data_IF_126500508658
#
_entry.id   IF_126500508658
#
_cell.length_a   1.000
_cell.length_b   1.000
_cell.length_c   1.000
_cell.angle_alpha   90.00
_cell.angle_beta   90.00
_cell.angle_gamma   90.00
#
_symmetry.space_group_name_H-M   'P 1'
#
loop_
_entity.id
_entity.type
_entity.pdbx_description
1 polymer ?
#
# COMPACT_ATOMS: atom_id res chain seq x y z
N UNK A 1 -0.02 6.76 2.55
CA UNK A 1 -0.90 7.83 3.78
C UNK A 1 -1.00 7.18 4.62
N UNK A 2 -0.80 7.85 5.93
CA UNK A 2 -0.64 8.19 7.48
C UNK A 2 -1.27 9.06 8.02
N UNK A 3 -2.08 8.81 9.51
CA UNK A 3 -2.40 9.81 9.97
C UNK A 3 -1.50 11.19 10.65
N UNK A 4 -1.68 12.16 10.13
CA UNK A 4 -0.87 13.55 10.37
C UNK A 4 0.21 13.50 11.60
N UNK A 5 -0.25 12.87 12.80
CA UNK A 5 0.33 12.75 14.23
C UNK A 5 1.23 11.80 13.77
N UNK A 6 1.56 10.77 13.27
CA UNK A 6 3.09 10.06 12.77
C UNK A 6 3.62 10.40 12.08
N UNK A 7 3.58 11.71 11.72
CA UNK A 7 4.42 12.24 10.81
C UNK A 7 5.68 12.21 11.26
N UNK A 8 5.97 13.01 12.36
CA UNK A 8 7.25 12.97 12.88
C UNK A 8 8.25 11.40 13.12
N UNK A 9 7.42 10.47 13.32
CA UNK A 9 8.14 9.08 13.50
C UNK A 9 8.25 8.70 11.99
N UNK A 10 7.72 8.77 11.20
CA UNK A 10 7.57 8.10 9.69
C UNK A 10 9.07 9.20 9.22
N UNK A 11 9.19 9.90 9.29
CA UNK A 11 10.22 11.31 8.71
C UNK A 11 11.64 10.33 9.41
N UNK A 12 11.39 10.19 10.80
CA UNK A 12 12.64 9.51 11.51
C UNK A 12 13.06 8.30 10.77
N UNK A 13 11.72 6.99 10.18
CA UNK A 13 11.89 5.86 9.48
C UNK A 13 12.15 6.17 8.07
N UNK A 14 12.15 7.36 7.81
CA UNK A 14 12.66 7.26 6.23
C UNK A 14 14.08 7.65 5.90
N UNK A 15 14.20 8.73 7.12
CA UNK A 15 15.63 9.27 7.02
C UNK A 15 16.53 8.35 6.35
N UNK A 16 17.35 9.04 5.57
CA UNK A 16 18.80 8.77 4.99
C UNK A 16 18.56 7.87 4.26
N UNK A 17 17.35 7.01 4.44
CA UNK A 17 17.42 5.39 3.76
C UNK A 17 16.49 5.48 2.28
N UNK A 18 15.49 6.74 1.70
CA UNK A 18 15.01 6.61 1.08
C UNK A 18 14.51 7.86 0.41
N UNK A 19 14.40 8.32 -0.41
CA UNK A 19 13.61 9.05 -1.63
C UNK A 19 12.01 9.54 -0.89
N UNK A 20 12.03 10.60 -0.34
CA UNK A 20 10.42 10.49 -0.08
C UNK A 20 10.30 12.27 -0.72
N UNK A 21 9.03 12.61 -0.88
CA UNK A 21 8.13 13.62 -0.79
C UNK A 21 7.17 13.86 -0.02
N UNK A 22 6.71 14.94 1.02
CA UNK A 22 5.43 14.77 1.92
C UNK A 22 4.49 15.63 1.31
N UNK A 23 3.38 15.25 1.97
CA UNK A 23 2.33 16.50 1.05
C UNK A 23 1.06 16.36 2.03
N UNK A 24 -0.20 16.85 1.73
CA UNK A 24 -1.30 17.04 2.54
C UNK A 24 -0.86 17.44 4.45
N UNK A 25 -0.21 18.14 4.31
CA UNK A 25 0.16 18.55 5.78
C UNK A 25 0.59 17.35 6.62
N UNK A 26 1.72 16.32 6.21
CA UNK A 26 2.04 15.30 6.77
C UNK A 26 1.68 13.92 6.52
N UNK A 27 0.65 13.73 6.18
CA UNK A 27 -0.40 12.34 5.80
C UNK A 27 -0.10 11.52 4.61
N UNK A 28 0.18 12.71 3.34
CA UNK A 28 0.78 11.98 2.35
C UNK A 28 1.97 12.22 2.34
N UNK A 29 2.95 10.32 1.94
CA UNK A 29 4.30 10.34 1.74
C UNK A 29 4.24 10.12 0.33
N UNK A 30 5.05 10.48 -0.90
CA UNK A 30 5.54 9.37 -2.30
C UNK A 30 7.08 9.40 -1.99
N UNK A 31 6.81 8.05 -1.66
CA UNK A 31 8.68 7.20 -1.75
C UNK A 31 8.84 6.47 -2.71
N UNK A 32 10.24 6.61 -3.10
CA UNK A 32 10.64 5.69 -4.18
C UNK A 32 11.72 4.56 -3.73
N UNK A 33 11.36 3.24 -3.99
CA UNK A 33 11.98 2.41 -3.37
C UNK A 33 12.56 1.43 -4.79
N UNK A 34 14.20 1.19 -4.61
CA UNK A 34 14.81 1.00 -5.88
C UNK A 34 14.34 -0.63 -6.04
N UNK A 35 14.67 -1.20 -7.38
CA UNK A 35 14.12 -2.09 -7.86
C UNK A 35 15.14 -3.46 -6.61
N UNK A 36 14.45 -4.23 -6.29
CA UNK A 36 14.86 -5.31 -5.37
C UNK A 36 15.19 -5.07 -4.32
N UNK A 37 14.55 -3.98 -3.55
CA UNK A 37 14.44 -4.00 -1.91
C UNK A 37 13.47 -4.16 -1.32
N UNK A 38 12.79 -4.94 -1.13
CA UNK A 38 11.97 -5.76 -0.73
C UNK A 38 11.42 -5.56 0.92
N UNK A 39 12.84 -5.99 1.53
CA UNK A 39 13.03 -5.65 2.63
C UNK A 39 12.28 -4.16 3.20
N UNK A 40 12.69 -3.29 2.29
CA UNK A 40 12.45 -1.69 2.39
C UNK A 40 11.00 -1.48 2.40
N UNK A 41 10.43 -2.02 1.23
CA UNK A 41 8.81 -2.08 1.40
C UNK A 41 8.18 -2.61 2.15
N UNK A 42 8.68 -3.92 2.63
CA UNK A 42 7.91 -4.26 3.90
C UNK A 42 7.98 -3.86 5.45
N UNK A 43 9.18 -2.68 5.76
CA UNK A 43 9.13 -1.66 6.43
C UNK A 43 8.26 -0.91 6.86
N UNK A 44 8.18 -0.46 5.63
CA UNK A 44 7.09 0.89 5.33
C UNK A 44 5.92 0.13 5.51
N UNK A 45 5.39 -1.19 4.79
CA UNK A 45 3.97 -1.70 4.82
C UNK A 45 3.77 -1.83 6.23
N UNK A 46 4.88 -2.50 7.13
CA UNK A 46 4.66 -2.79 8.49
C UNK A 46 4.05 -1.46 9.25
N UNK A 47 4.89 -0.33 9.09
CA UNK A 47 4.99 0.70 9.80
C UNK A 47 3.61 1.36 9.69
N UNK A 48 3.17 1.20 8.24
CA UNK A 48 2.20 2.16 7.92
C UNK A 48 0.32 1.22 8.49
N UNK A 49 0.36 0.14 7.80
CA UNK A 49 -0.49 -0.82 8.77
C UNK A 49 -1.05 -0.70 10.31
N UNK A 50 0.62 -0.76 10.99
CA UNK A 50 0.22 -0.62 12.65
C UNK A 50 0.40 0.88 13.04
N UNK A 51 -0.08 2.02 12.51
CA UNK A 51 -0.45 2.84 12.39
C UNK A 51 -1.36 3.74 11.41
N UNK A 52 -2.34 2.64 11.59
CA UNK A 52 -3.72 2.92 11.23
C UNK A 52 -3.69 3.78 9.45
N UNK A 53 -2.32 3.25 8.70
CA UNK A 53 -2.50 3.81 7.38
C UNK A 53 -3.21 3.29 6.15
N UNK A 54 -2.41 3.77 5.16
CA UNK A 54 -2.90 2.57 3.64
C UNK A 54 -1.43 3.18 2.80
N UNK A 55 -0.97 1.74 2.30
CA UNK A 55 -0.06 1.83 1.23
C UNK A 55 -0.83 1.35 -0.10
N UNK A 56 -0.37 1.98 -1.06
CA UNK A 56 -0.52 1.98 -2.54
C UNK A 56 0.78 2.05 -3.14
N UNK A 57 1.13 0.95 -3.81
CA UNK A 57 2.35 0.84 -5.20
C UNK A 57 1.59 1.60 -6.21
N UNK A 58 1.96 2.45 -6.99
CA UNK A 58 1.41 3.35 -8.06
C UNK A 58 2.17 2.67 -9.29
N UNK A 59 3.36 2.73 -9.26
CA UNK A 59 4.90 2.12 -10.39
C UNK A 59 5.65 1.22 -9.50
N UNK A 60 5.80 0.30 -10.37
CA UNK A 60 6.64 -0.78 -10.45
C UNK A 60 7.21 -1.39 -11.40
N UNK A 61 8.74 -1.46 -11.61
CA UNK A 61 8.92 -2.08 -12.73
C UNK A 61 8.86 -3.40 -13.22
N UNK A 62 9.06 -3.99 -14.27
CA UNK A 62 8.31 -5.32 -15.17
C UNK A 62 9.18 -6.51 -13.85
N UNK A 63 10.15 -6.20 -13.71
CA UNK A 63 11.05 -7.07 -12.75
C UNK A 63 10.86 -7.37 -11.29
N UNK A 64 9.89 -6.45 -10.79
CA UNK A 64 9.26 -6.55 -9.63
C UNK A 64 7.93 -7.64 -8.94
N UNK A 65 8.18 -9.02 -8.93
CA UNK A 65 7.38 -9.90 -8.77
C UNK A 65 6.80 -9.37 -6.99
N UNK A 66 6.11 -8.18 -6.65
CA UNK A 66 5.63 -8.44 -5.23
C UNK A 66 4.61 -9.32 -4.96
N UNK A 67 4.54 -10.11 -4.74
CA UNK A 67 3.57 -11.22 -4.37
C UNK A 67 2.29 -11.35 -3.73
N UNK A 68 2.23 -9.79 -3.16
CA UNK A 68 1.26 -9.56 -2.44
C UNK A 68 0.63 -8.33 -3.49
N UNK A 69 -0.69 -7.85 -3.06
CA UNK A 69 -1.39 -6.83 -3.35
C UNK A 69 -1.07 -5.55 -3.18
N UNK A 70 -1.07 -4.49 -4.60
CA UNK A 70 -0.80 -3.32 -4.89
C UNK A 70 -1.34 -2.51 -3.58
N UNK A 71 -2.18 -2.49 -2.48
CA UNK A 71 -2.68 -2.29 -1.98
C UNK A 71 -3.07 -2.75 -0.38
N UNK A 72 -2.71 -2.30 0.50
CA UNK A 72 -3.14 -2.42 2.21
C UNK A 72 -4.08 -2.35 2.42
N UNK A 73 -5.17 -3.69 2.92
CA UNK A 73 -6.17 -4.00 3.60
C UNK A 73 -6.32 -4.43 4.83
N UNK A 74 -7.16 -4.31 5.53
CA UNK A 74 -7.29 -5.53 6.45
C UNK A 74 -8.80 -6.33 5.89
N UNK A 75 -8.34 -7.70 6.94
CA UNK A 75 -9.35 -8.78 6.65
C UNK A 75 -11.13 -8.22 6.35
N UNK A 76 -11.48 -7.52 7.30
CA UNK A 76 -12.81 -6.90 7.65
C UNK A 76 -13.15 -6.48 6.45
N UNK A 77 -12.54 -5.41 5.81
CA UNK A 77 -12.86 -4.60 4.41
C UNK A 77 -12.70 -5.66 3.44
N UNK A 78 -11.77 -6.48 3.37
CA UNK A 78 -11.51 -7.15 1.98
C UNK A 78 -12.75 -8.08 2.14
N UNK A 79 -13.04 -8.63 2.95
CA UNK A 79 -14.37 -9.80 3.01
C UNK A 79 -15.48 -8.87 2.53
N UNK A 80 -15.72 -7.51 2.91
CA UNK A 80 -16.84 -7.00 2.64
C UNK A 80 -16.52 -6.79 1.20
N UNK A 81 -15.40 -6.04 0.76
CA UNK A 81 -15.07 -5.67 -0.89
C UNK A 81 -15.24 -7.17 -1.67
N UNK A 82 -15.21 -8.55 -1.35
CA UNK A 82 -15.50 -9.14 -1.92
C UNK A 82 -16.69 -9.34 -2.43
N UNK A 83 -17.55 -9.87 -1.21
CA UNK A 83 -19.02 -9.59 -1.62
C UNK A 83 -19.95 -8.69 -2.03
N UNK A 84 -19.46 -7.24 -1.95
CA UNK A 84 -19.52 -6.42 -2.66
C UNK A 84 -19.49 -6.67 -4.36
N UNK A 85 -17.99 -7.23 -4.60
CA UNK A 85 -17.59 -7.36 -6.11
C UNK A 85 -18.66 -8.82 -6.70
N UNK A 86 -18.42 -9.83 -5.91
CA UNK A 86 -19.61 -10.66 -6.15
C UNK A 86 -21.01 -10.54 -6.31
N UNK A 87 -21.60 -9.59 -5.85
CA UNK A 87 -22.87 -8.94 -6.12
C UNK A 87 -23.38 -8.33 -7.40
N UNK A 88 -22.06 -7.27 -7.88
CA UNK A 88 -22.22 -6.72 -8.59
C UNK A 88 -21.33 -7.24 -10.30
N UNK A 89 -20.36 -7.99 -9.71
CA UNK A 89 -19.80 -8.67 -10.93
C UNK A 89 -19.39 -10.36 -10.59
N UNK A 90 -20.48 -11.23 -10.72
CA UNK A 90 -20.44 -12.43 -9.88
C UNK A 90 -19.74 -13.31 -11.04
N UNK A 91 -19.20 -12.95 -12.70
CA UNK A 91 -18.85 -13.35 -13.57
C UNK A 91 -17.29 -13.48 -13.40
N UNK A 92 -17.23 -12.13 -12.61
CA UNK A 92 -15.47 -11.51 -12.43
C UNK A 92 -14.75 -11.43 -13.62
N UNK A 93 -15.77 -10.29 -14.75
CA UNK A 93 -15.26 -9.79 -16.01
C UNK A 93 -14.63 -8.79 -16.12
N UNK A 94 -14.60 -8.26 -14.30
CA UNK A 94 -14.13 -6.33 -14.52
C UNK A 94 -13.04 -6.34 -13.52
N UNK A 95 -11.81 -6.15 -14.50
CA UNK A 95 -10.72 -6.16 -13.76
C UNK A 95 -10.28 -6.89 -12.53
N UNK A 96 -10.27 -8.05 -12.42
CA UNK A 96 -10.30 -9.68 -11.59
C UNK A 96 -8.30 -9.40 -11.36
N UNK A 97 -8.43 -9.09 -9.66
CA UNK A 97 -6.79 -9.28 -9.54
C UNK A 97 -6.13 -8.01 -9.41
N UNK A 98 -6.74 -6.91 -10.09
CA UNK A 98 -6.00 -5.46 -9.85
C UNK A 98 -6.07 -4.85 -8.93
N UNK A 99 -6.65 -5.11 -7.87
CA UNK A 99 -6.02 -4.21 -6.73
C UNK A 99 -5.89 -5.17 -5.50
N UNK A 100 -6.58 -6.42 -5.37
CA UNK A 100 -6.43 -7.08 -4.57
C UNK A 100 -6.57 -8.68 -5.47
N UNK A 101 -5.56 -9.55 -4.75
CA UNK A 101 -5.55 -11.19 -5.67
C UNK A 101 -6.90 -11.26 -5.71
N UNK A 102 -7.68 -11.74 -4.37
CA UNK A 102 -8.49 -12.10 -4.25
C UNK A 102 -9.96 -11.60 -4.76
N UNK A 103 -9.81 -10.53 -5.17
CA UNK A 103 -11.07 -9.51 -6.16
C UNK A 103 -10.80 -9.43 -7.58
#
# INVERSE_FOLDING_TARGET
VIPPAKCELFLKLLSKKYKYFVDWCGSLFWIEVADKEDEKINLIKKFVIENNGYLTILKKSENFDFKDTLFTIDETRLMISKKIKESFDPKGLFNPGKMYREI
#
